data_IF_706003178609
#
_entry.id   IF_706003178609
#
_cell.length_a   1.000
_cell.length_b   1.000
_cell.length_c   1.000
_cell.angle_alpha   90.00
_cell.angle_beta   90.00
_cell.angle_gamma   90.00
#
_symmetry.space_group_name_H-M   'P 1'
#
loop_
_entity.id
_entity.type
_entity.pdbx_description
1 polymer ?
#
# COMPACT_ATOMS: atom_id res chain seq x y z
N UNK A 1 -56.58 -5.21 75.23
CA UNK A 1 -55.65 -4.73 73.95
C UNK A 1 -54.60 -5.35 73.45
N UNK A 2 -54.57 -5.66 72.50
CA UNK A 2 -54.18 -7.17 71.91
C UNK A 2 -52.98 -6.18 70.47
N UNK A 3 -52.09 -6.28 70.90
CA UNK A 3 -50.63 -5.23 69.99
C UNK A 3 -50.06 -6.24 69.01
N UNK A 4 -50.67 -5.79 68.13
CA UNK A 4 -50.11 -6.61 67.07
C UNK A 4 -48.59 -6.41 66.64
N UNK A 5 -48.12 -7.30 66.72
CA UNK A 5 -46.18 -7.18 66.04
C UNK A 5 -46.19 -7.00 64.17
N UNK A 6 -45.89 -6.22 63.88
CA UNK A 6 -45.17 -6.61 62.60
C UNK A 6 -44.39 -6.93 61.95
N UNK A 7 -43.93 -8.31 61.84
CA UNK A 7 -42.84 -9.36 61.35
C UNK A 7 -42.13 -8.34 60.18
N UNK A 8 -41.00 -7.31 60.22
CA UNK A 8 -40.32 -6.66 59.61
C UNK A 8 -39.66 -7.61 58.50
N UNK A 9 -40.17 -8.25 57.19
CA UNK A 9 -39.46 -9.38 56.60
C UNK A 9 -38.55 -8.40 56.08
N UNK A 10 -37.06 -8.75 56.22
CA UNK A 10 -35.27 -8.63 55.64
C UNK A 10 -35.79 -8.85 54.17
N UNK A 11 -35.75 -7.48 53.72
CA UNK A 11 -35.53 -7.41 51.93
C UNK A 11 -34.56 -8.44 51.31
N UNK A 12 -34.60 -9.13 50.76
CA UNK A 12 -33.79 -10.03 50.47
C UNK A 12 -32.52 -9.44 49.28
N UNK A 13 -31.44 -9.27 50.20
CA UNK A 13 -30.36 -8.08 49.59
C UNK A 13 -29.69 -9.29 48.25
N UNK A 14 -29.94 -8.39 46.73
CA UNK A 14 -29.09 -8.67 45.23
C UNK A 14 -27.90 -9.69 45.80
N UNK A 15 -28.04 -11.16 44.91
CA UNK A 15 -26.65 -11.72 45.33
C UNK A 15 -25.84 -11.36 44.92
N UNK A 16 -24.63 -11.05 45.33
CA UNK A 16 -23.42 -10.62 44.77
C UNK A 16 -22.90 -11.17 43.19
N UNK A 17 -23.21 -12.35 43.36
CA UNK A 17 -23.17 -13.63 42.16
C UNK A 17 -23.90 -12.57 40.76
N UNK A 18 -25.17 -12.17 41.22
CA UNK A 18 -26.00 -11.62 39.86
C UNK A 18 -24.91 -10.51 39.72
N UNK A 19 -24.44 -9.37 40.48
CA UNK A 19 -24.14 -8.31 40.44
C UNK A 19 -22.47 -8.28 39.54
N UNK A 20 -21.83 -9.37 39.70
CA UNK A 20 -20.58 -9.71 38.97
C UNK A 20 -20.51 -10.26 37.81
N UNK A 21 -21.83 -11.27 37.31
CA UNK A 21 -22.37 -11.45 36.36
C UNK A 21 -22.41 -9.71 35.13
N UNK A 22 -23.03 -9.36 35.57
CA UNK A 22 -23.58 -8.34 34.92
C UNK A 22 -22.17 -7.29 34.52
N UNK A 23 -21.48 -7.45 35.54
CA UNK A 23 -20.46 -6.40 35.10
C UNK A 23 -19.49 -7.03 34.36
N UNK A 24 -19.71 -8.32 34.07
CA UNK A 24 -18.40 -8.87 32.83
C UNK A 24 -19.21 -8.85 31.91
N UNK A 25 -20.02 -9.08 31.19
CA UNK A 25 -20.95 -8.46 29.88
C UNK A 25 -20.77 -7.36 29.90
N UNK A 26 -20.57 -6.12 30.19
CA UNK A 26 -20.51 -4.82 30.07
C UNK A 26 -18.96 -4.94 29.68
N UNK A 27 -18.26 -4.99 30.75
CA UNK A 27 -16.65 -5.26 30.48
C UNK A 27 -16.30 -5.92 29.02
N UNK A 28 -17.09 -6.92 29.09
CA UNK A 28 -16.79 -7.57 27.32
C UNK A 28 -17.44 -6.57 26.32
N UNK A 29 -18.63 -6.52 26.32
CA UNK A 29 -18.89 -5.19 24.69
C UNK A 29 -18.11 -4.22 24.81
N UNK A 30 -17.37 -3.52 26.32
CA UNK A 30 -16.23 -2.21 26.09
C UNK A 30 -15.19 -2.82 25.64
N UNK A 31 -14.97 -3.86 25.93
CA UNK A 31 -13.53 -4.59 25.62
C UNK A 31 -13.76 -5.26 23.74
N UNK A 32 -14.73 -5.70 23.13
CA UNK A 32 -15.08 -6.13 21.67
C UNK A 32 -14.82 -4.72 20.79
N UNK A 33 -15.96 -3.53 21.33
CA UNK A 33 -15.69 -2.02 20.76
C UNK A 33 -14.38 -1.51 20.46
N UNK A 34 -13.67 -1.70 21.72
CA UNK A 34 -12.19 -1.40 21.69
C UNK A 34 -11.04 -1.89 20.93
N UNK A 35 -11.66 -3.74 20.63
CA UNK A 35 -10.27 -3.95 20.44
C UNK A 35 -11.07 -4.09 18.36
N UNK A 36 -12.05 -3.96 18.17
CA UNK A 36 -12.61 -3.44 17.16
C UNK A 36 -11.63 -2.48 16.06
N UNK A 37 -11.67 -0.83 17.60
CA UNK A 37 -11.14 -0.12 16.86
C UNK A 37 -9.60 0.02 16.86
N UNK A 38 -9.14 -0.69 17.63
CA UNK A 38 -7.32 -0.99 17.16
C UNK A 38 -6.95 -1.75 16.27
N UNK A 39 -7.86 -3.09 15.90
CA UNK A 39 -7.46 -3.34 14.54
C UNK A 39 -8.02 -2.73 13.16
N UNK A 40 -9.45 -1.99 13.03
CA UNK A 40 -9.20 -1.03 12.47
C UNK A 40 -8.25 -0.46 11.95
N UNK A 41 -7.84 0.88 13.12
CA UNK A 41 -6.12 1.61 13.18
C UNK A 41 -5.26 1.07 12.53
N UNK A 42 -4.95 -0.11 12.70
CA UNK A 42 -4.00 -1.26 12.26
C UNK A 42 -4.13 -1.49 10.83
N UNK A 43 -5.36 -1.69 10.51
CA UNK A 43 -5.93 -1.77 8.95
C UNK A 43 -5.73 -0.83 8.26
N UNK A 44 -6.02 0.11 8.59
CA UNK A 44 -6.27 1.65 8.00
C UNK A 44 -4.45 2.02 7.97
N UNK A 45 -3.80 1.52 8.95
CA UNK A 45 -2.07 2.31 8.83
C UNK A 45 -1.14 1.23 7.66
N UNK A 46 -1.80 0.09 7.64
CA UNK A 46 -1.28 -1.03 6.88
C UNK A 46 -1.48 -0.73 5.09
N UNK A 47 -2.95 -0.26 4.67
CA UNK A 47 -3.30 0.49 3.62
C UNK A 47 -2.61 1.61 3.13
N UNK A 48 -2.38 2.43 4.31
CA UNK A 48 -1.61 3.68 4.08
C UNK A 48 0.25 3.24 3.36
N UNK A 49 0.45 2.36 4.44
CA UNK A 49 1.72 1.91 3.72
C UNK A 49 1.89 1.33 3.09
N UNK A 50 0.86 0.68 2.18
CA UNK A 50 0.73 -0.05 0.94
C UNK A 50 0.38 1.13 -0.17
N UNK A 51 -0.19 2.22 -0.08
CA UNK A 51 -0.20 3.32 -0.68
C UNK A 51 1.28 4.15 -1.12
N UNK A 52 1.41 4.50 0.32
CA UNK A 52 2.92 4.87 0.02
C UNK A 52 4.23 4.30 -0.67
N UNK A 53 4.26 3.17 -0.52
CA UNK A 53 4.88 2.16 -1.24
C UNK A 53 4.77 1.80 -2.58
N UNK A 54 3.48 1.86 -3.03
CA UNK A 54 3.24 1.92 -4.18
C UNK A 54 3.51 3.49 -5.25
N UNK A 55 3.45 4.81 -4.20
CA UNK A 55 3.79 5.68 -4.83
C UNK A 55 5.68 5.46 -5.12
N UNK A 56 6.33 5.27 -4.19
CA UNK A 56 7.56 4.77 -4.28
C UNK A 56 7.78 4.16 -5.06
N UNK A 57 7.67 3.06 -5.32
CA UNK A 57 7.32 1.71 -6.24
C UNK A 57 8.01 2.43 -7.45
N UNK A 58 6.97 3.08 -8.45
CA UNK A 58 6.80 3.86 -10.01
C UNK A 58 7.98 4.91 -9.12
N UNK A 59 8.38 5.71 -8.50
CA UNK A 59 9.71 6.61 -8.82
C UNK A 59 10.75 5.58 -8.84
N UNK A 60 10.79 4.55 -7.81
CA UNK A 60 12.22 4.03 -7.99
C UNK A 60 11.92 3.61 -9.69
N UNK A 61 11.07 2.60 -10.16
CA UNK A 61 11.03 2.16 -11.36
C UNK A 61 11.06 3.16 -12.63
N UNK A 62 10.76 4.55 -12.42
CA UNK A 62 11.12 5.71 -13.53
C UNK A 62 12.81 5.94 -13.54
N UNK A 63 13.10 5.76 -12.13
CA UNK A 63 14.76 6.34 -11.98
C UNK A 63 15.86 4.89 -12.90
N UNK A 64 15.10 3.59 -12.98
CA UNK A 64 15.37 2.54 -13.25
C UNK A 64 15.23 2.56 -14.84
N UNK A 65 14.57 2.76 -15.40
CA UNK A 65 13.71 2.73 -16.17
C UNK A 65 15.08 3.74 -17.01
N UNK A 66 15.02 5.19 -16.48
CA UNK A 66 16.07 6.39 -17.45
C UNK A 66 17.09 6.22 -17.18
N UNK A 67 17.96 5.52 -16.03
CA UNK A 67 19.39 5.76 -15.76
C UNK A 67 19.77 4.00 -16.58
N UNK A 68 19.34 2.67 -16.18
CA UNK A 68 19.34 1.44 -16.64
C UNK A 68 19.47 1.52 -18.26
N UNK A 69 18.05 1.64 -18.28
CA UNK A 69 17.47 1.04 -19.91
C UNK A 69 17.34 -0.14 -19.78
N UNK A 70 17.09 -0.54 -19.13
CA UNK A 70 16.89 -2.29 -18.84
C UNK A 70 15.54 -2.62 -18.92
N UNK A 71 15.32 -3.63 -19.86
CA UNK A 71 13.93 -4.04 -20.11
C UNK A 71 12.95 -4.30 -18.89
N UNK A 72 11.84 -4.16 -19.20
CA UNK A 72 10.55 -3.88 -18.24
C UNK A 72 10.55 -4.50 -17.58
N UNK A 73 10.60 -6.23 -17.34
CA UNK A 73 10.82 -7.33 -17.04
C UNK A 73 11.65 -7.31 -15.99
N UNK A 74 13.09 -6.95 -16.10
CA UNK A 74 13.91 -6.77 -15.12
C UNK A 74 13.21 -6.01 -14.22
N UNK A 75 13.27 -4.43 -14.62
CA UNK A 75 12.35 -3.37 -13.93
C UNK A 75 11.40 -3.85 -12.99
N UNK A 76 10.44 -4.42 -13.28
CA UNK A 76 9.66 -4.72 -12.76
C UNK A 76 9.87 -6.17 -11.48
N UNK A 77 11.15 -7.11 -11.74
CA UNK A 77 11.25 -8.23 -10.81
C UNK A 77 11.71 -7.19 -9.68
N UNK A 78 12.90 -6.15 -9.81
CA UNK A 78 13.01 -5.40 -9.07
C UNK A 78 12.04 -4.52 -7.80
N UNK A 79 11.33 -4.21 -8.36
CA UNK A 79 10.10 -3.32 -7.62
C UNK A 79 9.12 -4.27 -7.39
N UNK A 80 8.81 -5.60 -7.67
CA UNK A 80 7.79 -6.35 -7.28
C UNK A 80 8.03 -6.32 -5.73
N UNK A 81 9.49 -6.41 -5.48
CA UNK A 81 9.64 -6.50 -3.79
C UNK A 81 9.45 -5.63 -3.06
N UNK A 82 8.78 -4.29 -3.55
CA UNK A 82 8.17 -3.25 -2.94
C UNK A 82 6.50 -3.28 -2.67
N UNK A 83 6.18 -3.76 -3.95
CA UNK A 83 4.72 -3.95 -4.03
C UNK A 83 4.50 -5.56 -3.27
N UNK A 84 3.74 -5.23 -2.01
CA UNK A 84 3.44 -6.48 -1.50
C UNK A 84 2.05 -6.69 -1.94
N UNK A 85 1.25 -5.70 -1.80
CA UNK A 85 -0.23 -5.86 -2.91
C UNK A 85 -0.31 -6.62 -4.14
N UNK A 86 0.69 -6.78 -4.91
CA UNK A 86 0.78 -7.32 -5.92
C UNK A 86 1.21 -5.85 -7.18
N UNK A 87 0.52 -6.42 -8.61
CA UNK A 87 0.47 -5.23 -9.60
C UNK A 87 1.34 -5.07 -10.19
N UNK A 88 1.48 -4.74 -11.38
CA UNK A 88 2.74 -4.23 -12.99
C UNK A 88 2.62 -3.31 -12.99
N UNK A 89 4.07 -2.89 -13.29
CA UNK A 89 4.79 -1.97 -14.11
C UNK A 89 3.98 -1.76 -14.89
N UNK A 90 3.63 -0.84 -15.84
CA UNK A 90 3.52 -0.75 -17.31
C UNK A 90 4.87 0.65 -17.67
N UNK A 91 5.82 0.26 -18.47
CA UNK A 91 6.64 1.47 -18.97
C UNK A 91 6.52 2.47 -20.20
N UNK A 92 6.39 2.83 -20.91
CA UNK A 92 6.26 3.80 -21.91
C UNK A 92 6.88 5.21 -22.20
N UNK A 93 7.12 4.80 -23.24
CA UNK A 93 8.14 6.20 -23.25
C UNK A 93 7.73 7.38 -23.99
N UNK A 94 7.25 8.80 -23.88
CA UNK A 94 6.72 9.78 -24.91
C UNK A 94 8.59 10.78 -25.13
N UNK A 95 7.95 11.54 -26.49
CA UNK A 95 8.65 12.25 -27.14
C UNK A 95 8.02 13.56 -27.83
N UNK A 96 8.42 14.62 -27.98
CA UNK A 96 7.46 16.05 -28.73
C UNK A 96 7.41 15.32 -30.25
N UNK A 97 7.60 14.29 -30.84
CA UNK A 97 7.53 14.10 -31.74
C UNK A 97 6.36 12.71 -31.52
N UNK A 98 6.32 11.96 -30.85
CA UNK A 98 5.34 11.10 -30.32
C UNK A 98 4.89 10.87 -29.33
N UNK A 99 3.58 10.50 -29.13
CA UNK A 99 2.81 10.60 -27.86
C UNK A 99 3.46 9.53 -26.82
N UNK A 100 3.37 8.32 -27.66
CA UNK A 100 3.60 7.42 -27.23
C UNK A 100 4.50 6.18 -27.91
N UNK A 101 5.53 5.28 -27.37
CA UNK A 101 6.69 4.79 -27.85
C UNK A 101 6.92 3.19 -26.90
N UNK A 102 7.16 2.38 -27.67
CA UNK A 102 7.58 1.18 -26.88
C UNK A 102 8.37 1.15 -26.28
N UNK A 103 8.41 0.65 -24.81
CA UNK A 103 9.86 0.70 -23.82
C UNK A 103 10.22 -0.52 -23.96
N UNK A 104 12.19 -0.49 -24.22
CA UNK A 104 13.20 0.31 -24.73
C UNK A 104 13.06 0.75 -26.25
N UNK A 105 12.97 1.93 -26.02
CA UNK A 105 13.06 2.14 -27.83
C UNK A 105 15.13 3.13 -27.85
N UNK A 106 15.16 2.65 -28.93
CA UNK A 106 16.39 3.00 -29.13
C UNK A 106 16.22 4.49 -30.15
N UNK A 107 15.05 4.71 -30.37
CA UNK A 107 14.62 6.55 -30.84
C UNK A 107 14.40 7.67 -30.26
N UNK A 108 14.50 7.20 -28.53
CA UNK A 108 14.28 8.31 -27.42
C UNK A 108 15.86 8.31 -27.03
N UNK A 109 16.93 8.96 -28.02
CA UNK A 109 18.30 9.31 -27.79
C UNK A 109 18.28 11.08 -27.44
N UNK A 110 17.27 11.72 -27.96
CA UNK A 110 17.09 13.46 -27.50
C UNK A 110 16.95 14.12 -26.25
N UNK A 111 16.96 15.11 -25.87
CA UNK A 111 16.67 15.46 -24.92
C UNK A 111 14.85 15.75 -24.28
N UNK A 112 14.26 15.27 -25.47
CA UNK A 112 12.54 15.42 -25.69
C UNK A 112 11.99 14.24 -24.98
N UNK A 113 12.78 13.25 -24.49
CA UNK A 113 12.29 12.18 -24.13
C UNK A 113 11.78 12.17 -22.53
N UNK A 114 10.35 11.34 -22.39
CA UNK A 114 10.04 11.10 -21.27
C UNK A 114 9.72 9.75 -21.07
N UNK A 115 10.50 9.64 -19.98
CA UNK A 115 9.64 7.96 -19.44
C UNK A 115 8.74 7.57 -18.34
N UNK A 116 7.34 7.64 -18.42
CA UNK A 116 6.31 7.37 -17.50
C UNK A 116 5.96 5.62 -17.40
N UNK A 117 6.28 5.76 -15.79
CA UNK A 117 5.52 4.31 -15.40
C UNK A 117 5.00 4.92 -14.37
N UNK A 118 3.49 3.98 -14.67
CA UNK A 118 2.28 3.42 -14.43
C UNK A 118 2.12 2.49 -13.47
N UNK A 119 1.80 2.40 -12.26
CA UNK A 119 1.58 0.73 -11.94
C UNK A 119 -0.03 0.69 -11.99
N UNK A 120 -0.25 -0.56 -12.30
CA UNK A 120 -1.74 -1.46 -12.80
C UNK A 120 -2.00 -2.33 -11.84
N UNK A 121 -3.44 -2.72 -11.98
CA UNK A 121 -3.68 -3.79 -11.12
C UNK A 121 -3.33 -4.60 -9.83
N UNK A 122 -2.43 -3.22 -9.02
CA UNK A 122 -2.50 -3.37 -7.51
C UNK A 122 -3.48 -3.45 -6.78
N UNK A 123 -3.97 -4.42 -5.49
CA UNK A 123 -4.15 -4.86 -5.18
C UNK A 123 -3.74 -4.49 -3.51
N UNK A 124 -4.72 -4.23 -2.46
CA UNK A 124 -4.86 -4.50 -1.02
C UNK A 124 -5.59 -5.30 -0.81
N UNK A 125 -5.00 -6.40 -0.08
CA UNK A 125 -5.36 -7.72 0.93
C UNK A 125 -5.49 -7.23 2.49
N UNK A 126 -6.66 -6.98 2.92
CA UNK A 126 -6.90 -6.96 4.62
C UNK A 126 -6.45 -7.90 5.39
N UNK A 127 -5.54 -8.27 6.25
CA UNK A 127 -5.45 -9.20 7.27
C UNK A 127 -6.75 -9.76 7.86
N UNK A 128 -7.25 -8.88 7.74
CA UNK A 128 -8.86 -9.65 8.67
C UNK A 128 -10.12 -10.00 7.77
N UNK A 129 -10.34 -11.58 7.97
CA UNK A 129 -10.95 -12.17 7.27
C UNK A 129 -12.59 -11.79 6.99
N UNK A 130 -13.41 -10.93 8.12
CA UNK A 130 -14.26 -10.47 8.03
C UNK A 130 -14.39 -9.01 7.17
N UNK A 131 -13.58 -8.54 7.00
CA UNK A 131 -13.42 -7.40 5.55
C UNK A 131 -13.23 -7.72 4.35
N UNK A 132 -13.42 -8.97 3.97
CA UNK A 132 -13.50 -9.82 3.00
C UNK A 132 -13.11 -8.92 1.65
N UNK A 133 -13.08 -9.26 0.64
CA UNK A 133 -12.51 -9.16 -0.43
C UNK A 133 -11.03 -8.66 -0.65
N UNK A 134 -9.98 -7.69 -1.90
CA UNK A 134 -9.20 -7.14 -2.81
C UNK A 134 -9.74 -5.78 -2.70
N UNK A 135 -8.91 -5.10 -2.35
CA UNK A 135 -9.40 -3.50 -2.62
C UNK A 135 -8.44 -2.92 -4.21
N UNK A 136 -9.10 -2.44 -4.76
CA UNK A 136 -7.81 -1.98 -6.08
C UNK A 136 -7.21 -0.78 -5.59
N UNK A 137 -5.99 -0.75 -5.58
CA UNK A 137 -5.38 0.19 -5.57
C UNK A 137 -5.39 1.36 -6.32
N UNK A 138 -5.33 3.02 -6.21
CA UNK A 138 -5.64 3.67 -7.24
C UNK A 138 -4.07 3.40 -8.44
N UNK A 139 -4.33 3.77 -9.12
CA UNK A 139 -3.33 4.14 -10.43
C UNK A 139 -2.23 5.16 -10.56
N UNK A 140 -0.73 5.01 -10.01
CA UNK A 140 0.18 5.81 -9.52
C UNK A 140 0.84 6.03 -11.01
N UNK A 141 1.32 7.37 -11.03
CA UNK A 141 1.96 7.83 -12.12
C UNK A 141 3.22 8.22 -12.27
N UNK A 142 4.29 8.17 -12.35
CA UNK A 142 5.26 8.82 -12.54
C UNK A 142 6.35 9.52 -13.59
N UNK A 143 6.64 10.48 -14.43
CA UNK A 143 7.13 11.16 -15.71
C UNK A 143 8.39 11.54 -15.05
N UNK A 144 9.50 10.82 -15.31
CA UNK A 144 10.42 11.23 -15.69
C UNK A 144 11.51 11.57 -17.23
N UNK A 145 12.02 12.86 -17.00
CA UNK A 145 12.66 13.58 -18.05
C UNK A 145 14.00 12.60 -18.79
N UNK A 146 14.47 12.07 -19.74
CA UNK A 146 16.17 11.15 -20.01
C UNK A 146 17.47 12.17 -19.46
N UNK A 147 16.87 13.46 -19.80
CA UNK A 147 18.66 14.55 -19.20
C UNK A 147 18.56 14.68 -17.84
N UNK A 148 17.30 14.62 -16.96
CA UNK A 148 17.56 14.79 -15.59
C UNK A 148 18.55 13.79 -14.97
N UNK A 149 18.81 12.66 -15.34
CA UNK A 149 19.79 11.49 -14.24
C UNK A 149 20.80 10.88 -15.55
N UNK A 150 20.58 10.81 -16.92
CA UNK A 150 21.72 10.21 -17.39
C UNK A 150 23.06 11.45 -18.69
N UNK A 151 24.05 11.11 -17.86
CA UNK A 151 24.85 12.21 -18.31
C UNK A 151 25.38 10.81 -19.86
N UNK A 152 24.65 11.43 -20.87
CA UNK A 152 25.52 10.90 -22.34
C UNK A 152 26.41 11.81 -22.56
N UNK A 153 27.89 11.13 -22.82
CA UNK A 153 28.97 11.75 -23.49
C UNK A 153 28.10 11.12 -24.98
N UNK A 154 28.20 12.63 -25.48
CA UNK A 154 27.49 12.76 -27.11
C UNK A 154 28.18 11.87 -28.04
N UNK A 155 27.40 10.76 -29.04
CA UNK A 155 27.91 9.88 -29.87
C UNK A 155 27.85 8.43 -29.43
N UNK A 156 28.09 8.09 -28.12
CA UNK A 156 28.08 6.51 -28.04
C UNK A 156 26.90 6.42 -27.06
N UNK A 157 26.03 4.66 -27.64
CA UNK A 157 24.97 4.39 -26.97
C UNK A 157 25.03 4.53 -25.46
N UNK A 158 24.24 4.20 -24.76
CA UNK A 158 24.61 4.47 -22.93
C UNK A 158 25.11 2.97 -22.28
N UNK A 159 26.41 3.29 -22.38
CA UNK A 159 27.39 2.67 -21.64
C UNK A 159 26.28 2.25 -20.06
N UNK A 160 25.40 0.96 -20.51
CA UNK A 160 25.16 0.60 -19.07
C UNK A 160 25.99 0.47 -18.26
N UNK A 161 26.09 1.12 -16.71
CA UNK A 161 27.25 0.56 -15.92
C UNK A 161 26.47 -0.64 -15.41
N UNK A 162 27.69 -1.32 -15.75
CA UNK A 162 27.29 -2.75 -15.10
C UNK A 162 27.78 -3.09 -13.28
N UNK A 163 26.72 -1.95 -12.54
CA UNK A 163 26.98 -1.91 -11.47
C UNK A 163 25.32 -2.69 -10.51
N UNK A 164 25.91 -2.52 -9.04
CA UNK A 164 24.87 -3.65 -7.83
C UNK A 164 23.04 -2.41 -8.02
N UNK A 165 23.24 -1.24 -9.15
CA UNK A 165 21.86 -0.62 -9.29
C UNK A 165 21.72 -1.15 -10.65
N UNK A 166 22.05 -1.57 -11.82
CA UNK A 166 21.01 -1.93 -12.80
C UNK A 166 20.96 -3.13 -13.12
N UNK A 167 19.84 -3.74 -13.17
CA UNK A 167 19.78 -5.00 -12.91
C UNK A 167 20.46 -5.84 -14.61
N UNK A 168 21.05 -6.85 -14.76
CA UNK A 168 21.86 -7.54 -15.35
C UNK A 168 20.70 -8.65 -16.28
#
# INVERSE_FOLDING_TARGET
MKTRRTLYSPGRSPSLRAQAGLAMIEFALVAIVFLAILIGIMEFGRWLFTLNAAVEATRWGARLAVVCGSPQDKIQSQVALMLRGGGNLSISMSSAAADSLPYPTTTCITSDCMVTVKLVGAEFKPMVPFLGGSWPIPEFTTTLSRESLAVFPEGNPPVIPNNDICPS
#
